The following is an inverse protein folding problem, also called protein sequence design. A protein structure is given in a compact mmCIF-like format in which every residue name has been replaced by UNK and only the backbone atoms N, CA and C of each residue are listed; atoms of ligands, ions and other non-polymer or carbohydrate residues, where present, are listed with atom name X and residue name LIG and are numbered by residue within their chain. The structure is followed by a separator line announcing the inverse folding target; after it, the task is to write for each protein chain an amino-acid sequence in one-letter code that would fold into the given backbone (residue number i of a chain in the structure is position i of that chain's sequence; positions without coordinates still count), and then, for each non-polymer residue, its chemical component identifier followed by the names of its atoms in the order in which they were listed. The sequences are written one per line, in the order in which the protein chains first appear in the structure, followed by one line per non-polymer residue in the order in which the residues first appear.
data_IF_969775390860
#
_entry.id   IF_969775390860
#
_cell.length_a   1.000
_cell.length_b   1.000
_cell.length_c   1.000
_cell.angle_alpha   90.00
_cell.angle_beta   90.00
_cell.angle_gamma   90.00
#
_symmetry.space_group_name_H-M   'P 1'
#
loop_
_entity.id
_entity.type
_entity.pdbx_description
1 polymer ?
#
# COMPACT_ATOMS: atom_id res chain seq x y z
N UNK A 1 -29.58 30.07 6.68
CA UNK A 1 -28.95 28.94 7.03
C UNK A 1 -29.60 27.81 6.47
N UNK A 2 -28.33 27.85 5.41
CA UNK A 2 -28.19 26.59 4.40
C UNK A 2 -28.33 25.19 5.15
N UNK A 3 -29.34 24.21 5.00
CA UNK A 3 -28.76 22.88 5.35
C UNK A 3 -27.72 22.38 4.49
N UNK A 4 -26.97 21.29 5.17
CA UNK A 4 -25.75 20.65 4.19
C UNK A 4 -26.47 19.88 3.45
N UNK A 5 -26.31 19.90 2.23
CA UNK A 5 -26.94 19.19 1.19
C UNK A 5 -26.32 17.47 1.34
N UNK A 6 -27.13 16.47 1.33
CA UNK A 6 -26.41 15.14 1.91
C UNK A 6 -25.45 14.57 0.42
N UNK A 7 -23.99 15.01 -0.17
CA UNK A 7 -23.69 13.72 -0.89
C UNK A 7 -24.10 12.69 -0.97
N UNK A 8 -24.51 12.13 -1.58
CA UNK A 8 -25.01 10.91 -1.99
C UNK A 8 -23.82 10.31 -2.78
N UNK A 9 -23.23 9.50 -2.15
CA UNK A 9 -21.91 8.67 -2.43
C UNK A 9 -22.62 8.05 -3.71
N UNK A 10 -22.39 8.30 -5.17
CA UNK A 10 -22.74 7.39 -6.18
C UNK A 10 -22.37 6.02 -6.21
N UNK A 11 -23.68 5.11 -5.84
CA UNK A 11 -23.47 3.60 -5.78
C UNK A 11 -22.81 3.48 -7.64
N UNK A 12 -21.82 2.76 -7.49
CA UNK A 12 -20.48 2.70 -8.89
C UNK A 12 -21.31 2.09 -9.82
N UNK A 13 -21.24 2.36 -10.93
CA UNK A 13 -21.95 2.06 -12.17
C UNK A 13 -21.17 0.75 -12.73
N UNK A 14 -20.28 -0.23 -11.83
CA UNK A 14 -20.34 -1.15 -12.26
C UNK A 14 -20.64 -2.63 -12.18
N UNK A 15 -21.41 -2.94 -12.43
CA UNK A 15 -22.80 -4.00 -12.93
C UNK A 15 -21.36 -5.04 -13.23
N UNK A 16 -20.78 -5.80 -12.28
CA UNK A 16 -20.36 -7.03 -12.41
C UNK A 16 -21.38 -7.86 -13.02
N UNK A 17 -21.63 -8.06 -14.21
CA UNK A 17 -22.51 -9.10 -14.83
C UNK A 17 -22.32 -10.17 -14.33
N UNK A 18 -22.84 -11.22 -13.68
CA UNK A 18 -23.35 -12.01 -13.27
C UNK A 18 -23.58 -12.77 -11.60
N UNK A 19 -23.94 -12.25 -11.50
CA UNK A 19 -24.49 -13.23 -10.01
C UNK A 19 -26.16 -12.89 -9.28
N UNK A 20 -26.79 -13.71 -9.08
CA UNK A 20 -28.45 -13.23 -8.78
C UNK A 20 -28.79 -12.07 -7.68
N UNK A 21 -29.48 -11.36 -7.93
CA UNK A 21 -30.42 -10.37 -7.36
C UNK A 21 -30.51 -10.63 -5.63
N UNK A 22 -29.55 -9.73 -4.78
CA UNK A 22 -30.77 -8.99 -3.43
C UNK A 22 -30.88 -7.50 -3.70
N UNK A 23 -32.63 -7.78 -3.82
CA UNK A 23 -32.67 -6.22 -3.80
C UNK A 23 -32.99 -5.59 -2.89
N UNK A 24 -31.65 -4.26 -2.32
CA UNK A 24 -31.20 -3.88 -1.40
C UNK A 24 -33.00 -3.14 -0.57
N UNK A 25 -33.39 -3.23 0.19
CA UNK A 25 -34.55 -2.76 1.07
C UNK A 25 -33.71 -1.71 2.11
N UNK A 26 -34.39 -0.58 1.95
CA UNK A 26 -33.60 0.44 2.91
C UNK A 26 -34.25 -0.09 4.51
N UNK A 27 -33.11 0.27 5.05
CA UNK A 27 -33.75 -0.29 7.02
C UNK A 27 -33.24 1.35 7.41
N UNK A 28 -34.48 1.36 8.08
CA UNK A 28 -34.77 2.07 9.33
C UNK A 28 -32.92 1.78 10.43
N UNK A 29 -32.39 3.00 11.22
CA UNK A 29 -31.49 3.22 12.16
C UNK A 29 -31.86 1.71 13.12
N UNK A 30 -30.20 0.73 12.86
CA UNK A 30 -30.04 0.21 13.77
C UNK A 30 -29.06 0.59 14.65
N UNK A 31 -29.08 0.46 15.89
CA UNK A 31 -28.02 0.79 16.80
C UNK A 31 -27.19 -0.01 17.10
N UNK A 32 -26.05 0.47 16.73
CA UNK A 32 -24.18 -0.71 16.21
C UNK A 32 -24.08 -1.51 17.94
N UNK A 33 -24.79 -2.79 17.66
CA UNK A 33 -24.01 -3.92 18.64
C UNK A 33 -22.60 -3.93 18.14
N UNK A 34 -21.84 -4.31 19.33
CA UNK A 34 -20.22 -4.62 19.45
C UNK A 34 -20.01 -5.75 18.50
N UNK A 35 -18.89 -5.73 17.67
CA UNK A 35 -19.03 -6.92 17.12
C UNK A 35 -17.99 -7.76 18.19
N UNK A 36 -17.90 -8.63 18.59
CA UNK A 36 -17.22 -9.61 19.59
C UNK A 36 -17.66 -11.34 19.34
N UNK A 37 -18.11 -11.37 17.75
CA UNK A 37 -17.50 -12.82 17.41
C UNK A 37 -16.22 -12.83 16.54
N UNK A 38 -15.79 -13.92 17.46
CA UNK A 38 -14.49 -14.55 16.55
C UNK A 38 -14.37 -14.81 15.39
N UNK A 39 -13.53 -14.44 14.18
CA UNK A 39 -13.85 -14.58 13.00
C UNK A 39 -13.54 -16.05 12.43
N UNK A 40 -13.40 -17.06 12.50
CA UNK A 40 -13.20 -18.45 12.22
C UNK A 40 -14.09 -19.27 11.90
N UNK A 41 -15.42 -18.73 11.80
CA UNK A 41 -16.49 -19.75 11.91
C UNK A 41 -17.72 -19.47 11.19
N UNK A 42 -17.76 -18.55 10.16
CA UNK A 42 -18.51 -18.22 9.13
C UNK A 42 -18.00 -18.84 8.09
N UNK A 43 -18.15 -19.26 6.93
CA UNK A 43 -17.79 -20.14 5.51
C UNK A 43 -18.40 -18.60 4.65
N UNK A 44 -17.93 -17.68 5.04
CA UNK A 44 -18.26 -16.20 4.27
C UNK A 44 -16.91 -15.88 3.72
N UNK A 45 -17.26 -14.91 2.53
CA UNK A 45 -16.12 -14.34 1.79
C UNK A 45 -15.53 -12.70 2.80
N UNK A 46 -13.96 -12.98 2.89
CA UNK A 46 -13.70 -11.92 3.38
C UNK A 46 -13.65 -10.22 2.90
N UNK A 47 -14.29 -9.22 3.41
CA UNK A 47 -15.08 -8.75 2.56
C UNK A 47 -13.96 -7.65 2.48
N UNK A 48 -13.65 -6.73 1.23
CA UNK A 48 -12.32 -6.54 0.84
C UNK A 48 -12.66 -4.79 0.11
N UNK A 49 -12.44 -4.00 0.72
CA UNK A 49 -12.40 -2.36 -0.29
C UNK A 49 -11.69 -1.97 -1.01
N UNK A 50 -11.89 -1.48 -2.19
CA UNK A 50 -10.53 -0.77 -2.57
C UNK A 50 -10.93 1.10 -2.75
N UNK A 51 -9.92 1.26 -2.70
CA UNK A 51 -10.27 3.26 -2.39
C UNK A 51 -9.99 3.81 -3.44
N UNK A 52 -11.22 4.16 -4.02
CA UNK A 52 -10.28 4.81 -5.91
C UNK A 52 -11.11 6.75 -5.04
N UNK A 53 -10.21 7.65 -5.64
CA UNK A 53 -8.62 6.64 -6.62
C UNK A 53 -7.92 6.62 -5.96
N UNK A 54 -7.00 6.21 -6.73
CA UNK A 54 -5.62 4.99 -6.23
C UNK A 54 -5.56 3.60 -6.73
N UNK A 55 -4.66 3.03 -5.87
CA UNK A 55 -4.74 1.37 -6.23
C UNK A 55 -3.99 0.89 -7.89
N UNK A 56 -4.55 1.59 -9.01
CA UNK A 56 -4.12 1.17 -10.17
C UNK A 56 -5.75 0.85 -10.04
N UNK A 57 -6.75 1.15 -9.79
CA UNK A 57 -7.91 0.94 -10.17
C UNK A 57 -8.59 0.72 -11.55
N UNK A 58 -8.27 1.99 -12.43
CA UNK A 58 -8.31 1.83 -13.64
C UNK A 58 -7.30 1.00 -14.75
N UNK A 59 -6.34 1.29 -14.02
CA UNK A 59 -5.08 0.09 -15.24
C UNK A 59 -5.34 -1.32 -14.70
N UNK A 60 -5.54 -2.05 -13.44
CA UNK A 60 -5.81 -2.67 -13.11
C UNK A 60 -6.91 -3.82 -12.74
N UNK A 61 -7.78 -2.95 -13.55
CA UNK A 61 -9.87 -3.43 -12.98
C UNK A 61 -9.07 -4.99 -13.38
N UNK A 62 -8.62 -5.55 -14.61
CA UNK A 62 -8.62 -7.08 -14.88
C UNK A 62 -8.10 -7.87 -13.25
N UNK A 63 -7.38 -7.34 -12.26
CA UNK A 63 -6.90 -7.98 -11.35
C UNK A 63 -7.80 -7.81 -10.47
N UNK A 64 -8.35 -7.11 -9.76
CA UNK A 64 -10.01 -6.80 -8.78
C UNK A 64 -10.48 -7.58 -9.47
N UNK A 65 -11.62 -7.73 -10.93
CA UNK A 65 -12.32 -8.46 -11.23
C UNK A 65 -11.97 -9.92 -11.36
N UNK A 66 -10.61 -10.28 -10.88
CA UNK A 66 -10.37 -11.83 -10.93
C UNK A 66 -9.74 -11.99 -9.26
N UNK A 67 -9.88 -11.27 -8.53
CA UNK A 67 -9.79 -11.35 -7.24
C UNK A 67 -11.20 -11.78 -6.30
N UNK A 68 -12.00 -10.79 -7.23
CA UNK A 68 -13.44 -11.25 -6.59
C UNK A 68 -13.90 -12.87 -7.31
N UNK A 69 -13.89 -13.34 -8.38
CA UNK A 69 -13.87 -14.43 -9.17
C UNK A 69 -13.33 -15.70 -8.09
N UNK A 70 -12.18 -14.78 -7.76
CA UNK A 70 -11.24 -17.11 -6.81
C UNK A 70 -12.79 -17.06 -6.15
N UNK A 71 -13.52 -16.86 -5.58
CA UNK A 71 -14.36 -17.29 -4.54
C UNK A 71 -14.02 -17.10 -3.00
N UNK A 72 -12.91 -16.51 -2.64
CA UNK A 72 -11.95 -16.31 -1.55
C UNK A 72 -12.85 -14.77 -0.63
N UNK A 73 -12.41 -13.47 -1.66
CA UNK A 73 -12.71 -12.20 -1.32
C UNK A 73 -13.96 -11.56 -1.77
N UNK A 74 -15.29 -11.07 -1.45
CA UNK A 74 -16.18 -9.81 -1.62
C UNK A 74 -15.54 -8.65 -2.38
N UNK A 75 -15.35 -8.48 -3.02
CA UNK A 75 -14.53 -7.10 -3.51
C UNK A 75 -15.25 -5.89 -4.25
N UNK A 76 -14.99 -5.08 -3.42
CA UNK A 76 -16.38 -3.55 -3.36
C UNK A 76 -14.77 -2.64 -3.65
N UNK A 77 -15.46 -2.03 -5.56
CA UNK A 77 -14.66 -0.24 -5.32
C UNK A 77 -15.55 0.36 -4.86
N UNK A 78 -14.67 1.04 -3.62
CA UNK A 78 -15.06 2.69 -3.21
C UNK A 78 -15.00 3.93 -3.64
N UNK A 79 -15.75 4.33 -4.56
CA UNK A 79 -15.04 6.18 -5.66
C UNK A 79 -14.82 5.66 -6.71
N UNK A 80 -14.59 6.51 -7.43
CA UNK A 80 -13.96 6.67 -8.43
C UNK A 80 -12.77 8.31 -9.09
N UNK A 81 -12.02 7.97 -9.85
CA UNK A 81 -11.31 9.31 -10.48
C UNK A 81 -12.36 10.27 -11.11
N UNK A 82 -11.95 11.55 -10.84
CA UNK A 82 -12.34 12.69 -11.19
C UNK A 82 -13.82 12.97 -10.76
N UNK A 83 -14.03 12.20 -9.64
CA UNK A 83 -15.14 12.41 -8.88
C UNK A 83 -15.28 14.02 -8.19
N UNK A 84 -15.97 14.92 -7.71
CA UNK A 84 -15.10 16.10 -7.09
C UNK A 84 -14.52 16.11 -5.98
N UNK A 85 -14.44 14.94 -5.57
CA UNK A 85 -13.69 15.13 -4.11
C UNK A 85 -12.31 14.51 -4.40
N UNK A 86 -12.12 14.21 -5.51
CA UNK A 86 -11.14 13.78 -6.19
C UNK A 86 -9.74 14.82 -6.21
N UNK A 87 -9.40 15.25 -5.26
CA UNK A 87 -8.24 16.41 -5.02
C UNK A 87 -7.66 16.26 -3.51
N UNK A 88 -6.85 16.54 -3.26
CA UNK A 88 -6.11 16.36 -2.15
C UNK A 88 -6.70 18.17 -1.13
N UNK A 89 -6.55 17.76 0.20
CA UNK A 89 -6.96 18.69 1.21
C UNK A 89 -6.15 20.04 1.04
N UNK A 90 -6.81 20.86 1.86
CA UNK A 90 -6.23 22.20 2.02
C UNK A 90 -4.52 22.18 2.50
N UNK A 91 -4.09 22.94 2.67
CA UNK A 91 -2.49 22.62 3.11
C UNK A 91 -1.18 21.63 2.12
N UNK A 92 -2.20 20.93 1.26
CA UNK A 92 -1.51 20.34 -0.30
C UNK A 92 -1.15 21.53 -0.99
N UNK A 93 -0.31 20.77 -2.27
CA UNK A 93 -0.11 21.33 -3.56
C UNK A 93 -1.27 21.25 -4.21
N UNK A 94 -2.15 21.79 -4.70
CA UNK A 94 -3.32 21.84 -5.32
C UNK A 94 -4.61 21.35 -4.57
N UNK A 95 -4.06 21.60 -3.15
CA UNK A 95 -5.35 21.61 -1.74
C UNK A 95 -6.64 22.30 -1.97
N UNK A 96 -7.88 21.70 -1.84
CA UNK A 96 -9.08 22.77 -1.95
C UNK A 96 -9.74 21.99 -0.78
N UNK A 97 -10.46 23.00 -0.58
CA UNK A 97 -11.71 22.68 0.21
C UNK A 97 -12.79 21.85 0.21
N UNK A 98 -13.71 21.22 1.42
CA UNK A 98 -14.17 19.63 0.49
C UNK A 98 -15.10 20.47 -0.27
N UNK A 99 -15.59 18.90 -1.16
CA UNK A 99 -15.38 17.78 -1.21
C UNK A 99 -13.79 17.96 -1.37
N UNK A 100 -13.22 16.90 -0.82
CA UNK A 100 -11.79 16.17 -1.01
C UNK A 100 -11.48 15.00 -0.23
N UNK A 101 -10.32 14.64 -0.49
CA UNK A 101 -10.30 12.98 0.34
C UNK A 101 -10.23 12.45 1.33
N UNK A 102 -10.01 13.83 1.93
CA UNK A 102 -10.33 13.83 3.34
C UNK A 102 -11.70 13.89 3.68
N UNK A 103 -12.56 14.57 3.39
CA UNK A 103 -14.25 14.15 3.40
C UNK A 103 -14.72 13.10 2.98
N UNK A 104 -14.32 12.31 1.90
CA UNK A 104 -14.51 11.33 1.77
C UNK A 104 -14.33 10.35 2.23
N UNK A 105 -13.38 10.31 2.84
CA UNK A 105 -12.54 9.13 3.87
C UNK A 105 -13.65 9.55 5.04
N UNK A 106 -13.93 10.91 5.72
CA UNK A 106 -14.81 11.00 6.70
C UNK A 106 -16.36 10.29 6.54
N UNK A 107 -16.60 10.65 5.42
CA UNK A 107 -18.11 10.12 4.95
C UNK A 107 -18.25 8.66 4.72
N UNK A 108 -16.80 7.76 4.48
CA UNK A 108 -16.96 6.62 4.41
C UNK A 108 -16.66 6.05 5.98
N UNK A 109 -15.82 6.61 6.74
CA UNK A 109 -16.20 5.92 8.36
C UNK A 109 -17.73 6.31 8.57
N UNK A 110 -18.50 7.25 8.72
CA UNK A 110 -19.52 7.64 9.08
C UNK A 110 -20.74 6.73 8.35
N UNK A 111 -20.42 6.15 7.39
CA UNK A 111 -21.23 5.00 7.00
C UNK A 111 -20.94 3.81 7.07
N UNK A 112 -19.81 3.45 8.23
CA UNK A 112 -19.52 2.25 8.44
C UNK A 112 -18.72 1.49 7.88
N UNK A 113 -17.95 2.11 7.08
CA UNK A 113 -17.04 1.46 5.58
C UNK A 113 -15.99 0.92 6.93
N UNK A 114 -16.13 0.90 7.98
CA UNK A 114 -14.36 0.64 8.82
C UNK A 114 -14.86 -0.60 9.16
N UNK A 115 -16.29 -0.63 9.59
CA UNK A 115 -17.21 -1.93 10.27
C UNK A 115 -17.80 -3.02 9.31
N UNK A 116 -17.97 -2.66 8.09
CA UNK A 116 -17.97 -3.69 7.07
C UNK A 116 -17.08 -4.03 6.09
N UNK A 117 -16.01 -3.81 6.58
CA UNK A 117 -14.29 -3.89 5.62
C UNK A 117 -14.11 -5.15 6.61
N UNK A 118 -13.11 -6.50 6.08
CA UNK A 118 -12.12 -6.83 6.98
C UNK A 118 -10.78 -6.78 6.31
N UNK A 119 -10.51 -6.03 5.20
CA UNK A 119 -9.24 -5.64 4.18
C UNK A 119 -9.49 -3.95 3.91
N UNK A 120 -9.13 -2.69 3.93
CA UNK A 120 -8.63 -1.97 2.58
C UNK A 120 -7.68 -2.35 1.83
N UNK A 121 -7.92 -1.75 -0.06
CA UNK A 121 -7.01 -1.81 -0.43
C UNK A 121 -6.68 -0.14 -0.83
N UNK A 122 -5.55 0.33 -0.41
CA UNK A 122 -5.41 2.12 -1.12
C UNK A 122 -4.07 1.95 -1.74
N UNK A 123 -3.85 3.14 -2.55
CA UNK A 123 -2.83 3.45 -3.33
C UNK A 123 -2.80 4.58 -3.50
N UNK A 124 -1.33 5.47 -3.72
CA UNK A 124 -1.15 6.99 -4.40
C UNK A 124 -2.06 7.38 -3.43
N UNK A 125 -3.09 8.58 -4.18
CA UNK A 125 -3.49 9.25 -3.40
C UNK A 125 -4.39 8.60 -1.89
N UNK A 126 -4.65 7.51 -2.21
CA UNK A 126 -5.38 7.05 -1.33
C UNK A 126 -4.88 6.48 0.10
N UNK A 127 -3.44 5.97 -0.78
CA UNK A 127 -2.70 5.93 0.75
C UNK A 127 -2.04 7.32 1.46
N UNK A 128 -1.93 8.17 1.00
CA UNK A 128 -1.60 9.52 1.40
C UNK A 128 -2.60 10.24 2.35
N UNK A 129 -3.64 9.64 1.98
CA UNK A 129 -4.60 11.08 2.52
C UNK A 129 -5.86 10.11 3.19
N UNK A 130 -6.60 9.05 2.02
CA UNK A 130 -7.57 8.48 2.75
C UNK A 130 -7.13 7.74 4.24
N UNK A 131 -6.31 6.32 3.99
CA UNK A 131 -5.83 5.62 4.90
C UNK A 131 -5.62 6.54 6.36
N UNK A 132 -4.46 7.73 6.52
CA UNK A 132 -4.33 8.40 7.40
C UNK A 132 -5.69 9.48 7.79
N UNK A 133 -6.41 9.57 7.08
CA UNK A 133 -7.95 10.27 7.91
C UNK A 133 -8.97 9.21 8.26
N UNK A 134 -8.56 7.91 7.93
CA UNK A 134 -9.30 7.06 8.70
C UNK A 134 -8.49 6.44 10.07
N UNK A 135 -7.37 6.30 9.75
CA UNK A 135 -6.56 5.99 11.48
C UNK A 135 -6.70 7.35 12.23
N UNK A 136 -6.94 8.65 11.31
CA UNK A 136 -7.23 9.83 12.97
C UNK A 136 -8.60 9.83 13.56
N UNK A 137 -9.44 8.85 12.67
CA UNK A 137 -10.54 8.23 13.54
C UNK A 137 -11.21 7.69 13.99
N UNK A 138 -10.26 6.53 13.85
CA UNK A 138 -10.53 5.04 14.35
C UNK A 138 -8.96 4.56 15.06
N UNK A 139 -7.56 5.18 15.03
CA UNK A 139 -6.88 4.52 15.03
C UNK A 139 -6.72 3.21 14.95
N UNK A 140 -5.99 2.32 16.25
CA UNK A 140 -5.84 0.89 16.49
C UNK A 140 -7.28 0.07 16.25
N UNK A 141 -8.37 0.93 16.18
CA UNK A 141 -9.58 -0.29 15.53
C UNK A 141 -9.80 0.01 13.62
N UNK A 142 -8.43 0.79 13.45
CA UNK A 142 -9.00 0.92 11.65
C UNK A 142 -8.27 -0.68 10.75
N UNK A 143 -9.30 -1.09 9.67
CA UNK A 143 -8.73 -2.19 9.19
C UNK A 143 -7.81 -2.47 8.78
N UNK A 144 -7.15 -3.84 8.77
CA UNK A 144 -6.08 -3.98 8.54
C UNK A 144 -6.33 -3.29 6.48
N UNK A 145 -5.06 -3.26 5.91
CA UNK A 145 -4.80 -2.15 4.83
C UNK A 145 -3.79 -2.72 4.09
N UNK A 146 -4.27 -3.37 2.55
CA UNK A 146 -2.54 -3.29 1.70
C UNK A 146 -2.99 -1.74 0.85
N UNK A 147 -0.98 -1.13 1.19
CA UNK A 147 -0.94 -0.34 0.58
C UNK A 147 -0.38 -0.33 -0.45
N UNK A 148 -0.49 0.06 -2.08
CA UNK A 148 0.17 0.03 -3.18
C UNK A 148 0.78 1.51 -3.35
N UNK A 149 2.02 1.61 -3.75
CA UNK A 149 2.68 2.68 -3.45
C UNK A 149 2.92 3.15 -2.34
N UNK A 150 2.95 2.74 -1.05
CA UNK A 150 3.55 3.02 0.12
C UNK A 150 3.01 4.52 0.42
N UNK A 151 2.12 5.54 -0.14
CA UNK A 151 1.47 6.34 -0.14
C UNK A 151 1.47 6.80 1.48
N UNK A 152 1.08 6.19 2.95
CA UNK A 152 1.64 6.55 3.75
C UNK A 152 2.36 6.80 4.90
N UNK A 153 3.79 6.08 4.01
CA UNK A 153 5.10 5.92 4.68
C UNK A 153 6.20 7.21 2.98
N UNK A 154 5.31 8.17 2.84
CA UNK A 154 6.46 9.00 2.09
C UNK A 154 6.35 10.31 2.92
N UNK A 155 7.20 11.36 2.58
CA UNK A 155 7.18 12.72 3.33
C UNK A 155 5.77 13.81 2.48
N UNK A 156 4.86 13.28 3.27
CA UNK A 156 3.63 14.31 3.00
C UNK A 156 3.67 15.53 3.86
N UNK A 157 2.78 16.84 3.63
CA UNK A 157 2.73 17.61 3.83
C UNK A 157 2.22 17.61 5.36
N UNK A 158 1.91 17.19 5.69
CA UNK A 158 0.92 16.73 7.11
C UNK A 158 1.71 14.91 7.57
N UNK A 159 2.62 15.35 8.62
CA UNK A 159 2.99 13.99 8.82
C UNK A 159 1.44 13.30 9.59
N UNK A 160 1.37 12.15 8.87
CA UNK A 160 0.72 11.07 9.51
C UNK A 160 0.70 10.47 10.92
N UNK A 161 0.16 10.44 12.22
CA UNK A 161 -0.02 9.72 13.10
C UNK A 161 0.09 7.91 12.72
N UNK A 162 0.84 7.11 12.50
CA UNK A 162 0.79 5.80 12.08
C UNK A 162 0.30 4.97 13.44
N UNK A 163 -1.15 4.60 13.73
CA UNK A 163 -1.72 3.69 14.63
C UNK A 163 -0.20 2.81 15.10
N UNK A 164 -0.12 2.84 16.50
CA UNK A 164 0.76 1.37 17.10
C UNK A 164 0.47 -0.24 16.38
N UNK A 165 -0.78 -0.27 16.85
CA UNK A 165 -1.26 -1.81 16.53
C UNK A 165 -1.92 -1.77 15.08
N UNK A 166 -1.98 -0.85 14.04
CA UNK A 166 -2.43 -1.12 12.89
C UNK A 166 -1.72 -2.13 12.41
N UNK A 167 -2.56 -2.67 11.23
CA UNK A 167 -1.94 -3.95 10.52
C UNK A 167 -2.11 -3.24 9.07
N UNK A 168 -0.50 -3.65 8.17
CA UNK A 168 -0.42 -3.33 7.11
C UNK A 168 0.16 -3.76 6.36
N UNK A 169 0.34 -3.94 5.19
CA UNK A 169 1.60 -4.44 4.20
C UNK A 169 2.02 -3.51 2.95
N UNK A 170 2.62 -2.94 3.01
CA UNK A 170 2.97 -2.24 1.58
C UNK A 170 3.78 -2.51 0.91
N UNK A 171 2.95 -2.31 -0.72
CA UNK A 171 3.56 -2.73 -2.32
C UNK A 171 4.69 -1.33 -2.58
N UNK A 172 5.84 -1.46 -2.79
CA UNK A 172 7.06 -0.33 -2.66
C UNK A 172 7.33 -0.92 -4.19
N UNK A 173 7.59 0.15 -5.66
CA UNK A 173 8.58 0.29 -6.61
C UNK A 173 9.85 0.40 -6.40
N UNK A 174 10.63 -0.26 -7.00
CA UNK A 174 12.11 0.42 -6.78
C UNK A 174 12.34 1.02 -7.97
N UNK A 175 11.10 1.23 -9.17
CA UNK A 175 11.53 1.98 -10.15
C UNK A 175 10.01 3.16 -9.89
N UNK A 176 9.65 3.19 -8.60
CA UNK A 176 8.43 4.47 -8.72
C UNK A 176 9.11 5.82 -8.29
N UNK A 177 8.78 7.13 -9.47
CA UNK A 177 9.30 8.08 -9.11
C UNK A 177 9.59 9.11 -7.70
N UNK A 178 8.63 8.56 -6.79
CA UNK A 178 8.07 8.77 -5.68
C UNK A 178 9.87 8.70 -4.69
N UNK A 179 10.24 7.74 -5.40
CA UNK A 179 11.73 7.41 -4.76
C UNK A 179 12.70 8.65 -5.03
N UNK A 180 12.47 9.06 -6.09
CA UNK A 180 13.45 10.33 -6.10
C UNK A 180 14.99 9.48 -6.72
N UNK A 181 16.06 10.09 -6.68
CA UNK A 181 17.36 9.25 -6.76
C UNK A 181 17.74 8.61 -5.84
N UNK A 182 16.95 8.25 -4.85
CA UNK A 182 16.88 7.34 -2.89
C UNK A 182 17.88 5.79 -3.81
N UNK A 183 18.18 5.33 -3.49
CA UNK A 183 18.78 4.01 -3.90
C UNK A 183 17.81 3.45 -3.17
N UNK A 184 17.66 2.04 -3.76
CA UNK A 184 16.69 1.15 -2.95
C UNK A 184 16.58 0.96 -1.66
N UNK A 185 18.10 0.63 -1.43
CA UNK A 185 18.43 0.89 0.62
C UNK A 185 17.87 1.46 1.01
N UNK A 186 17.83 3.11 0.61
CA UNK A 186 17.54 4.30 1.42
C UNK A 186 16.17 4.33 1.36
N UNK A 187 15.60 3.88 0.30
CA UNK A 187 14.03 3.92 -0.05
C UNK A 187 13.12 3.16 1.18
N UNK A 188 13.73 1.60 1.15
CA UNK A 188 13.26 0.90 1.82
C UNK A 188 13.70 1.36 3.63
N UNK A 189 14.96 1.40 3.86
CA UNK A 189 15.13 2.45 4.89
C UNK A 189 14.40 4.01 5.88
N UNK A 190 13.94 4.61 4.58
CA UNK A 190 13.32 5.68 4.91
C UNK A 190 11.90 5.14 4.96
N UNK A 191 11.34 4.16 4.17
CA UNK A 191 10.06 3.82 4.23
C UNK A 191 10.23 3.11 5.72
N UNK A 192 10.61 2.49 6.47
CA UNK A 192 10.97 1.63 7.91
C UNK A 192 10.05 2.98 8.71
N UNK A 193 11.26 4.31 8.53
CA UNK A 193 11.04 5.15 9.64
C UNK A 193 9.75 5.63 10.11
N UNK A 194 8.45 5.33 9.00
CA UNK A 194 7.14 5.98 9.05
C UNK A 194 6.60 5.00 9.97
N UNK A 195 7.27 3.65 9.95
CA UNK A 195 7.00 2.82 11.14
C UNK A 195 6.46 2.72 12.54
N UNK A 196 5.99 2.59 13.32
CA UNK A 196 6.29 2.73 14.99
C UNK A 196 7.07 1.94 14.70
N UNK A 197 8.14 2.30 16.31
CA UNK A 197 8.95 1.07 16.98
C UNK A 197 8.40 -0.10 17.47
N UNK A 198 6.69 0.14 18.45
CA UNK A 198 5.54 -0.28 18.78
C UNK A 198 4.81 -1.54 17.96
N UNK A 199 4.94 -1.13 16.66
CA UNK A 199 3.99 -1.85 15.53
C UNK A 199 5.00 -3.33 14.93
N UNK A 200 4.30 -4.43 15.64
CA UNK A 200 4.34 -5.88 15.32
C UNK A 200 3.52 -6.66 14.14
N UNK A 201 3.50 -5.59 13.50
CA UNK A 201 1.86 -6.07 12.19
C UNK A 201 2.38 -5.52 10.82
N UNK A 202 3.60 -4.89 10.56
CA UNK A 202 3.91 -4.29 9.01
C UNK A 202 4.99 -5.23 8.29
N UNK A 203 4.21 -5.23 7.11
CA UNK A 203 5.07 -5.47 6.06
C UNK A 203 5.59 -4.13 4.74
N UNK A 204 6.75 -4.98 4.26
CA UNK A 204 6.98 -4.02 3.12
C UNK A 204 7.71 -4.94 1.82
N UNK A 205 6.72 -5.17 0.77
CA UNK A 205 7.34 -5.63 -0.27
C UNK A 205 7.80 -4.68 -1.46
N UNK A 206 9.02 -4.23 -1.56
CA UNK A 206 9.85 -3.69 -2.64
C UNK A 206 9.94 -4.65 -3.65
N UNK A 207 9.66 -4.41 -5.16
CA UNK A 207 9.81 -5.17 -6.04
C UNK A 207 11.00 -4.33 -6.93
N UNK A 208 12.06 -4.68 -6.95
CA UNK A 208 12.97 -3.65 -7.81
C UNK A 208 12.36 -3.21 -8.99
N UNK A 209 11.81 -3.98 -10.21
CA UNK A 209 11.47 -4.17 -11.40
C UNK A 209 9.81 -2.92 -11.47
N UNK A 210 8.98 -2.91 -10.28
CA UNK A 210 7.93 -2.25 -9.95
C UNK A 210 8.18 -0.53 -10.37
N UNK A 211 7.61 -0.46 -11.22
CA UNK A 211 6.99 1.05 -11.45
C UNK A 211 6.28 1.97 -10.42
N UNK A 212 5.61 3.42 -10.54
CA UNK A 212 4.63 3.34 -9.67
C UNK A 212 3.11 3.08 -10.40
N UNK A 213 3.23 2.64 -11.14
CA UNK A 213 1.91 1.54 -11.39
C UNK A 213 2.18 -0.17 -11.40
N UNK A 214 2.11 -0.88 -10.37
CA UNK A 214 2.59 -1.52 -10.62
C UNK A 214 2.16 -2.63 -11.62
N UNK A 215 2.57 -3.09 -12.23
CA UNK A 215 2.35 -4.22 -13.25
C UNK A 215 1.50 -5.31 -13.21
N UNK A 216 -0.04 -5.80 -14.33
CA UNK A 216 -0.86 -6.76 -13.87
C UNK A 216 -0.40 -7.51 -13.70
N UNK A 217 0.35 -8.55 -13.70
CA UNK A 217 0.89 -9.69 -13.76
C UNK A 217 1.72 -9.65 -12.15
N UNK A 218 2.19 -8.05 -11.56
CA UNK A 218 2.95 -8.86 -10.31
C UNK A 218 1.71 -9.01 -9.70
N UNK A 219 0.63 -8.39 -9.50
CA UNK A 219 -0.31 -7.66 -8.40
C UNK A 219 -1.29 -8.44 -8.64
N UNK A 220 -1.27 -9.24 -9.76
CA UNK A 220 -2.13 -10.32 -9.63
C UNK A 220 -1.76 -11.82 -8.72
N UNK A 221 -0.77 -11.89 -9.06
CA UNK A 221 0.22 -12.57 -8.25
C UNK A 221 -0.01 -12.15 -6.46
N UNK A 222 0.72 -11.04 -6.43
CA UNK A 222 1.04 -10.79 -5.25
C UNK A 222 -0.19 -10.36 -3.99
N UNK A 223 -1.24 -9.97 -4.82
CA UNK A 223 -2.79 -8.72 -4.08
C UNK A 223 -3.49 -10.09 -3.01
N UNK A 224 -3.64 -11.43 -3.30
CA UNK A 224 -4.16 -12.29 -3.02
C UNK A 224 -3.77 -12.68 -1.59
N UNK A 225 -2.03 -12.83 -1.61
CA UNK A 225 -1.24 -13.01 -0.35
C UNK A 225 -1.04 -12.13 0.44
N UNK A 226 -0.71 -10.49 -0.18
CA UNK A 226 -0.87 -9.87 0.88
C UNK A 226 -2.53 -9.69 1.78
N UNK A 227 -3.28 -9.61 0.85
CA UNK A 227 -4.54 -9.53 1.92
C UNK A 227 -4.87 -10.98 2.79
N UNK A 228 -4.11 -12.16 2.53
CA UNK A 228 -4.46 -13.03 3.37
C UNK A 228 -3.25 -13.15 5.13
N UNK A 229 -2.20 -12.49 4.50
CA UNK A 229 -1.15 -11.75 5.31
C UNK A 229 -1.53 -10.50 6.31
N UNK A 230 -2.33 -9.78 5.60
CA UNK A 230 -2.87 -9.24 6.63
C UNK A 230 -4.05 -9.38 7.36
N UNK A 231 -5.07 -10.15 7.21
CA UNK A 231 -6.11 -10.94 7.86
C UNK A 231 -5.82 -12.14 8.70
N UNK A 232 -4.62 -12.65 8.39
CA UNK A 232 -3.64 -13.77 9.43
C UNK A 232 -3.55 -12.61 10.40
N UNK A 233 -2.79 -11.52 10.16
CA UNK A 233 -2.29 -10.68 11.03
C UNK A 233 -3.34 -9.96 12.11
N UNK A 234 -4.78 -9.97 11.78
CA UNK A 234 -5.88 -9.52 12.45
C UNK A 234 -5.94 -10.55 13.40
N UNK A 235 -6.31 -12.15 12.75
CA UNK A 235 -6.68 -12.72 13.45
C UNK A 235 -5.60 -13.32 15.00
N UNK A 236 -4.26 -13.27 14.72
CA UNK A 236 -3.61 -14.36 15.04
C UNK A 236 -2.16 -13.47 15.97
N UNK A 237 -1.95 -11.90 15.09
CA UNK A 237 -1.13 -11.47 15.70
C UNK A 237 0.39 -11.87 16.05
N UNK A 238 0.91 -12.77 15.09
CA UNK A 238 1.67 -13.74 14.75
C UNK A 238 2.05 -13.50 13.04
N UNK A 239 3.46 -13.08 12.36
CA UNK A 239 3.69 -12.99 11.46
C UNK A 239 3.29 -14.48 10.25
N UNK A 240 2.45 -14.08 9.31
CA UNK A 240 1.73 -15.18 8.20
C UNK A 240 3.30 -15.45 7.16
N UNK A 241 3.45 -16.62 8.13
CA UNK A 241 4.81 -17.56 7.65
C UNK A 241 4.22 -18.06 6.00
N UNK A 242 2.94 -18.60 6.41
CA UNK A 242 2.85 -19.25 4.94
C UNK A 242 2.42 -18.40 4.25
N UNK A 243 1.67 -17.41 4.10
CA UNK A 243 1.59 -16.37 3.00
C UNK A 243 2.80 -15.66 2.67
N UNK A 244 3.62 -15.54 3.43
CA UNK A 244 5.15 -14.93 3.52
C UNK A 244 5.44 -15.99 2.26
N UNK A 245 6.04 -17.25 2.66
CA UNK A 245 6.90 -18.38 1.75
C UNK A 245 5.90 -18.24 0.55
N UNK A 246 4.64 -18.55 0.55
CA UNK A 246 3.86 -18.56 -0.80
C UNK A 246 4.50 -17.19 -1.91
N UNK A 247 4.37 -15.99 -1.25
CA UNK A 247 4.55 -15.01 -2.00
C UNK A 247 6.02 -14.80 -2.52
N UNK A 248 7.07 -15.35 -1.53
CA UNK A 248 8.80 -15.35 -1.82
C UNK A 248 8.78 -16.24 -2.82
N UNK A 249 8.31 -17.40 -3.05
CA UNK A 249 8.47 -18.65 -3.77
C UNK A 249 7.50 -18.37 -5.42
N UNK A 250 6.04 -17.33 -5.06
CA UNK A 250 5.54 -17.20 -6.42
C UNK A 250 6.70 -15.97 -7.44
N UNK A 251 7.03 -15.13 -6.44
CA UNK A 251 8.17 -13.69 -7.00
C UNK A 251 9.03 -14.59 -7.75
N UNK A 252 10.11 -15.81 -6.64
CA UNK A 252 11.14 -16.29 -7.59
C UNK A 252 10.70 -17.08 -8.42
N UNK A 253 9.58 -18.15 -8.66
CA UNK A 253 9.56 -18.35 -9.67
C UNK A 253 9.02 -18.30 -10.92
N UNK A 254 8.93 -16.79 -11.01
CA UNK A 254 8.61 -15.98 -12.42
C UNK A 254 10.05 -15.26 -12.43
N UNK A 255 10.41 -15.52 -13.61
CA UNK A 255 11.46 -14.38 -14.20
C UNK A 255 11.32 -13.30 -14.13
N UNK A 256 12.08 -12.28 -13.66
CA UNK A 256 12.00 -10.84 -14.18
C UNK A 256 12.14 -9.68 -13.02
N UNK A 257 11.33 -10.69 -11.35
CA UNK A 257 10.81 -9.71 -10.43
C UNK A 257 12.37 -10.21 -9.05
N UNK A 258 12.63 -9.11 -8.89
CA UNK A 258 13.51 -9.15 -7.87
C UNK A 258 13.59 -8.31 -6.97
N UNK A 259 13.17 -8.24 -5.44
CA UNK A 259 13.77 -7.10 -4.44
C UNK A 259 14.07 -7.45 -3.57
N UNK A 260 12.91 -6.96 -2.28
CA UNK A 260 13.06 -7.44 -0.77
C UNK A 260 11.55 -7.30 -0.24
N UNK A 261 11.69 -8.36 1.32
CA UNK A 261 10.55 -8.43 1.78
C UNK A 261 10.93 -8.72 2.94
N UNK A 262 10.41 -6.87 3.79
CA UNK A 262 10.75 -6.77 5.14
C UNK A 262 9.45 -7.08 5.84
N UNK A 263 9.55 -7.90 7.08
CA UNK A 263 8.52 -7.95 7.35
C UNK A 263 8.82 -7.67 9.19
N UNK A 264 7.49 -7.42 10.19
CA UNK A 264 8.51 -7.28 11.30
C UNK A 264 7.81 -8.32 12.44
N UNK A 265 8.28 -9.02 12.66
CA UNK A 265 8.34 -10.38 13.49
C UNK A 265 8.01 -9.95 15.25
N UNK A 266 8.34 -8.99 15.71
CA UNK A 266 7.47 -8.23 16.49
C UNK A 266 7.95 -6.72 16.43
N UNK A 267 7.41 -6.06 17.78
CA UNK A 267 7.70 -4.73 18.00
C UNK A 267 9.01 -4.61 17.65
N UNK A 268 9.60 -3.16 16.63
CA UNK A 268 10.63 -3.04 16.10
C UNK A 268 11.68 -4.07 15.63
N UNK A 269 11.25 -5.34 15.68
CA UNK A 269 12.28 -6.70 14.65
C UNK A 269 11.91 -6.98 13.70
N UNK A 270 12.65 -6.21 12.61
CA UNK A 270 12.58 -6.58 11.04
C UNK A 270 13.17 -7.47 11.02
N UNK A 271 12.88 -8.18 10.35
CA UNK A 271 13.09 -9.91 9.43
C UNK A 271 13.10 -9.23 7.77
N UNK A 272 14.13 -9.08 7.21
CA UNK A 272 14.24 -8.71 5.94
C UNK A 272 14.55 -9.96 4.78
N UNK A 273 14.20 -9.95 3.76
CA UNK A 273 14.58 -11.23 3.15
C UNK A 273 14.28 -10.98 1.55
N UNK A 274 15.38 -10.93 0.85
CA UNK A 274 15.52 -11.02 -0.54
C UNK A 274 15.46 -11.63 -1.37
N UNK A 275 15.03 -11.79 -2.77
CA UNK A 275 14.37 -12.50 -3.38
C UNK A 275 14.53 -12.40 -4.90
N UNK A 276 14.62 -12.96 -5.55
CA UNK A 276 15.10 -13.48 -7.30
C UNK A 276 16.37 -12.61 -7.43
N UNK A 277 17.32 -12.65 -6.47
CA UNK A 277 18.55 -13.17 -6.77
C UNK A 277 18.81 -14.62 -7.99
N UNK A 278 18.70 -14.66 -8.71
CA UNK A 278 19.54 -15.54 -9.69
C UNK A 278 20.77 -16.06 -8.76
N UNK A 279 21.55 -16.73 -8.19
CA UNK A 279 22.31 -17.11 -7.59
C UNK A 279 23.06 -17.31 -9.37
N UNK A 280 23.68 -16.79 -9.40
CA UNK A 280 24.80 -16.73 -10.54
C UNK A 280 25.26 -17.44 -9.89
N UNK A 281 25.60 -18.46 -9.57
CA UNK A 281 26.68 -18.90 -9.72
C UNK A 281 28.03 -18.78 -9.92
N UNK A 282 28.54 -18.16 -8.90
CA UNK A 282 29.98 -17.74 -10.06
C UNK A 282 30.43 -19.00 -9.45
N UNK A 283 30.65 -19.81 -10.58
CA UNK A 283 31.49 -20.44 -11.58
C UNK A 283 32.96 -20.22 -11.15
N UNK A 284 33.12 -20.86 -9.90
CA UNK A 284 34.51 -21.08 -9.79
C UNK A 284 35.49 -20.92 -10.82
N UNK A 285 36.10 -19.79 -11.01
CA UNK A 285 37.32 -20.01 -12.27
C UNK A 285 38.43 -20.54 -11.20
N UNK A 286 38.63 -21.23 -11.12
CA UNK A 286 39.76 -22.19 -10.77
C UNK A 286 40.88 -21.24 -11.31
N UNK A 287 41.39 -20.06 -10.80
CA UNK A 287 42.33 -19.60 -11.18
C UNK A 287 43.89 -20.25 -10.53
N UNK A 288 44.32 -21.26 -11.12
CA UNK A 288 45.16 -21.79 -10.58
C UNK A 288 46.55 -20.81 -10.75
N UNK A 289 47.24 -20.70 -9.38
CA UNK A 289 48.23 -20.27 -9.06
C UNK A 289 49.24 -19.49 -10.26
N UNK A 290 49.85 -18.25 -9.69
CA UNK A 290 51.10 -18.23 -9.82
C UNK A 290 51.48 -16.28 -9.33
N UNK A 291 52.70 -16.46 -8.68
CA UNK A 291 53.63 -14.81 -8.25
C UNK A 291 52.99 -13.83 -7.95
N UNK A 292 53.82 -12.47 -7.22
CA UNK A 292 54.79 -12.72 -6.74
C UNK A 292 54.69 -11.78 -5.58
N UNK A 293 55.40 -11.76 -4.44
CA UNK A 293 56.10 -10.86 -3.11
C UNK A 293 56.62 -9.64 -3.49
N UNK A 294 55.44 -8.41 -3.01
CA UNK A 294 56.36 -7.15 -3.24
C UNK A 294 55.65 -6.12 -2.31
N UNK A 295 56.21 -5.77 -1.00
CA UNK A 295 56.03 -4.59 -0.41
C UNK A 295 55.60 -3.60 -0.58
N UNK A 296 55.33 -2.83 0.72
CA UNK A 296 55.73 -1.50 0.98
C UNK A 296 54.48 -0.54 0.74
N UNK A 297 54.01 0.41 1.40
CA UNK A 297 53.80 1.78 1.90
C UNK A 297 52.68 2.02 2.66
N UNK A 298 52.60 2.98 3.62
CA UNK A 298 51.62 3.80 4.32
C UNK A 298 51.02 4.54 3.39
N UNK A 299 49.97 5.47 3.79
CA UNK A 299 48.73 6.58 3.91
C UNK A 299 48.10 6.55 4.79
N UNK A 300 48.74 7.94 5.46
CA UNK A 300 47.90 8.32 6.47
C UNK A 300 46.34 9.38 5.69
N UNK A 301 45.52 8.86 5.89
CA UNK A 301 44.05 9.86 5.55
C UNK A 301 43.43 10.60 6.58
N UNK A 302 43.72 12.15 6.44
CA UNK A 302 42.78 13.22 7.67
C UNK A 302 41.29 12.73 7.37
N UNK A 303 41.38 12.81 8.20
CA UNK A 303 39.42 12.95 9.02
C UNK A 303 39.14 14.91 8.14
N UNK A 304 37.79 15.16 7.19
CA UNK A 304 37.58 16.12 7.22
C UNK A 304 35.54 16.17 7.18
N UNK A 305 35.35 16.73 7.96
CA UNK A 305 34.18 17.67 8.10
C UNK A 305 33.21 17.31 7.61
N UNK A 306 32.00 16.97 8.48
CA UNK A 306 30.45 16.96 8.20
C UNK A 306 30.07 17.57 7.89
N UNK A 307 29.52 18.22 6.43
CA UNK A 307 28.65 19.59 6.01
C UNK A 307 27.13 18.96 6.43
N UNK A 308 26.04 20.55 6.61
CA UNK A 308 25.21 20.36 7.00
C UNK A 308 24.46 20.12 5.99
N UNK A 309 23.09 18.67 6.05
CA UNK A 309 21.91 18.23 4.71
C UNK A 309 21.68 19.37 4.46
N UNK A 310 21.25 19.72 3.63
CA UNK A 310 19.85 21.11 2.94
C UNK A 310 18.84 20.34 3.20
N UNK A 311 17.81 21.37 3.03
CA UNK A 311 16.29 20.75 3.45
C UNK A 311 16.11 20.30 2.11
N UNK A 312 15.09 19.50 1.95
CA UNK A 312 14.41 18.99 0.51
C UNK A 312 13.73 19.78 -0.32
N UNK A 313 14.51 19.86 -1.34
CA UNK A 313 13.78 20.74 -2.39
C UNK A 313 12.26 20.24 -2.96
N UNK A 314 11.65 20.61 -2.84
CA UNK A 314 9.71 20.62 -4.03
C UNK A 314 10.30 19.38 -4.64
N UNK A 315 9.49 18.23 -4.43
CA UNK A 315 9.38 17.44 -5.89
C UNK A 315 8.22 18.59 -7.17
N UNK A 316 9.28 18.12 -8.23
CA UNK A 316 8.66 19.61 -9.20
C UNK A 316 7.55 18.11 -9.63
N UNK A 317 6.33 18.98 -10.03
CA UNK A 317 4.34 18.61 -10.48
C UNK A 317 5.04 17.77 -11.97
N UNK A 318 4.44 16.62 -11.47
CA UNK A 318 4.69 15.65 -12.60
C UNK A 318 3.97 16.38 -14.25
N UNK A 319 4.11 16.16 -15.06
CA UNK A 319 3.81 16.81 -16.70
C UNK A 319 2.32 16.21 -16.57
N UNK A 320 1.25 17.07 -16.24
CA UNK A 320 -0.60 17.12 -16.67
C UNK A 320 -0.17 17.05 -18.20
N UNK A 321 -1.16 15.50 -18.43
CA UNK A 321 -1.32 15.45 -19.83
C UNK A 321 -2.04 16.29 -20.22
N UNK A 322 -1.72 16.63 -21.71
CA UNK A 322 -2.82 17.89 -22.15
C UNK A 322 -4.21 17.31 -22.29
N UNK A 323 -4.66 18.16 -21.98
CA UNK A 323 -6.56 18.13 -22.61
C UNK A 323 -6.77 17.95 -23.87
N UNK A 324 -7.65 17.17 -23.74
CA UNK A 324 -8.59 16.61 -25.91
C UNK A 324 -8.55 18.11 -25.82
N UNK A 325 -8.48 18.01 -27.10
CA UNK A 325 -9.14 19.47 -28.02
C UNK A 325 -10.30 18.81 -28.22
N UNK A 326 -11.38 19.56 -28.25
CA UNK A 326 -12.97 19.31 -28.60
C UNK A 326 -12.67 19.19 -30.11
N UNK A 327 -13.66 17.86 -30.76
CA UNK A 327 -14.22 18.62 -32.03
C UNK A 327 -14.53 19.94 -32.44
N UNK A 328 -14.37 20.32 -33.67
CA UNK A 328 -14.97 21.45 -34.47
C UNK A 328 -15.82 20.98 -34.83
#
# INVERSE_FOLDING_TARGET
MMSPSSMLLPSSPWDFGGSAGRAGTMFPGAVPQSPTGSPCGRGGFAQVVIVAPGAGTTTNKAVYVGLNRSGEFSVEVLGKSRAPYDCYPEGWSSGRPAPNLVSFADEGVRRGLVDQCDCLIVGSRGGQVVLPAIWRRRGNASPPAVVINGGCAMNLPCRTRWPPQAINFLLIGGKDYFRGKASIQEYITRTKTWVPSSNGTTAILCVDQMQHMPQAPLLSMVLPLMIRAVLHWKACRTPPAAAIDALLSGLGGHAGWSGRLLYTAGPGQWRDIPFGTKTQSVAQVESSAETDVGSSALSKHSSEDAKPIPRALAVPSAPMSPAPMSPA
#
